data_IF_882560692114
#
_entry.id   IF_882560692114
#
_cell.length_a   1.000
_cell.length_b   1.000
_cell.length_c   1.000
_cell.angle_alpha   90.00
_cell.angle_beta   90.00
_cell.angle_gamma   90.00
#
_symmetry.space_group_name_H-M   'P 1'
#
loop_
_entity.id
_entity.type
_entity.pdbx_description
1 polymer ?
#
# COMPACT_ATOMS: atom_id res chain seq x y z
N UNK A 1 2.70 52.79 52.55
CA UNK A 1 3.17 52.23 51.36
C UNK A 1 4.16 51.09 51.45
N UNK A 2 2.97 50.21 51.31
CA UNK A 2 3.26 48.59 51.62
C UNK A 2 3.10 47.92 50.36
N UNK A 3 4.29 47.54 49.81
CA UNK A 3 4.63 46.78 48.80
C UNK A 3 3.91 45.10 49.20
N UNK A 4 3.32 44.86 48.29
CA UNK A 4 2.87 43.73 47.83
C UNK A 4 3.84 43.35 47.25
N UNK A 5 4.40 41.66 47.29
CA UNK A 5 5.64 41.06 46.58
C UNK A 5 4.60 39.69 46.28
N UNK A 6 4.17 40.15 45.01
CA UNK A 6 3.85 38.63 44.12
C UNK A 6 4.69 38.14 44.03
N UNK A 7 4.39 36.79 44.53
CA UNK A 7 5.37 35.57 44.05
C UNK A 7 4.07 35.34 42.70
N UNK A 8 4.71 35.09 42.45
CA UNK A 8 4.14 33.72 40.59
C UNK A 8 4.41 33.05 40.33
N UNK A 9 3.95 32.06 41.63
CA UNK A 9 3.66 31.08 41.03
C UNK A 9 3.43 30.40 39.53
N UNK A 10 4.31 30.01 38.66
CA UNK A 10 4.11 29.58 37.64
C UNK A 10 3.69 28.02 37.38
N UNK A 11 2.38 27.68 38.08
CA UNK A 11 1.63 26.72 38.16
C UNK A 11 1.69 26.07 36.27
N UNK A 12 2.44 25.37 36.55
CA UNK A 12 2.79 24.56 35.00
C UNK A 12 1.67 23.02 35.53
N UNK A 13 0.65 22.94 34.61
CA UNK A 13 -0.40 22.04 35.15
C UNK A 13 -0.20 21.03 35.01
N UNK A 14 0.23 20.24 36.23
CA UNK A 14 0.60 19.02 36.77
C UNK A 14 0.08 17.90 35.52
N UNK A 15 -0.39 17.73 34.42
CA UNK A 15 -1.03 17.04 33.74
C UNK A 15 -0.60 17.13 32.16
N UNK A 16 0.56 17.78 31.94
CA UNK A 16 1.95 17.96 30.71
C UNK A 16 3.05 16.92 31.10
N UNK A 17 3.53 16.73 32.50
CA UNK A 17 4.55 15.82 32.68
C UNK A 17 4.65 14.92 32.26
N UNK A 18 3.23 13.62 32.37
CA UNK A 18 3.82 12.69 32.35
C UNK A 18 2.94 12.17 30.42
N UNK A 19 3.05 13.25 29.31
CA UNK A 19 3.26 12.76 28.18
C UNK A 19 4.49 12.47 27.85
N UNK A 20 5.52 13.21 28.19
CA UNK A 20 6.71 13.23 27.71
C UNK A 20 7.66 11.77 28.18
N UNK A 21 6.84 10.82 28.85
CA UNK A 21 7.49 9.26 29.04
C UNK A 21 6.88 8.50 28.26
N UNK A 22 6.03 8.50 27.77
CA UNK A 22 5.29 7.60 26.03
C UNK A 22 6.85 6.65 25.56
N UNK A 23 6.98 5.61 26.13
CA UNK A 23 7.81 4.77 25.10
C UNK A 23 7.10 4.50 24.03
N UNK A 24 7.84 3.79 23.08
CA UNK A 24 8.01 4.29 21.28
C UNK A 24 6.52 3.30 21.37
N UNK A 25 6.63 2.28 21.84
CA UNK A 25 4.96 1.22 21.37
C UNK A 25 3.80 2.18 21.84
N UNK A 26 3.77 2.34 23.07
CA UNK A 26 2.16 3.76 23.35
C UNK A 26 2.44 4.69 22.69
N UNK A 27 3.30 5.80 22.54
CA UNK A 27 3.64 6.39 21.08
C UNK A 27 2.43 6.09 19.59
N UNK A 28 3.07 4.92 19.28
CA UNK A 28 1.80 3.84 18.06
C UNK A 28 0.93 3.60 18.37
N UNK A 29 0.82 3.44 19.61
CA UNK A 29 -0.79 2.73 19.89
C UNK A 29 -1.68 3.93 20.02
N UNK A 30 -0.98 5.27 20.41
CA UNK A 30 -2.03 6.49 20.62
C UNK A 30 -2.40 7.02 18.80
N UNK A 31 -1.19 6.65 18.35
CA UNK A 31 -1.44 7.28 16.56
C UNK A 31 -2.06 6.17 16.38
N UNK A 32 -2.32 4.86 16.60
CA UNK A 32 -3.17 4.00 15.82
C UNK A 32 -4.43 4.41 16.01
N UNK A 33 -4.82 4.78 17.07
CA UNK A 33 -6.39 4.77 17.48
C UNK A 33 -6.66 6.37 17.55
N UNK A 34 -5.90 7.24 16.54
CA UNK A 34 -6.36 8.85 16.46
C UNK A 34 -6.33 9.65 17.27
N UNK A 35 -5.51 9.06 18.48
CA UNK A 35 -6.04 10.10 19.75
C UNK A 35 -5.01 11.40 19.81
N UNK A 36 -5.92 12.52 20.09
CA UNK A 36 -5.63 13.90 20.36
C UNK A 36 -4.51 14.00 21.14
N UNK A 37 -3.92 13.18 21.43
CA UNK A 37 -2.88 13.24 22.83
C UNK A 37 -1.51 13.13 21.87
N UNK A 38 -1.19 12.85 20.87
CA UNK A 38 -0.09 12.77 19.78
C UNK A 38 0.22 14.60 19.41
N UNK A 39 -0.78 15.16 19.49
CA UNK A 39 -0.63 16.65 19.20
C UNK A 39 -0.16 17.39 20.35
N UNK A 40 0.43 16.64 21.76
CA UNK A 40 0.69 17.42 22.65
C UNK A 40 1.73 16.55 23.47
N UNK A 41 2.19 15.70 22.56
CA UNK A 41 3.64 14.92 22.65
C UNK A 41 4.60 15.59 22.14
N UNK A 42 5.93 15.75 22.84
CA UNK A 42 7.01 16.48 22.82
C UNK A 42 7.85 15.71 21.38
N UNK A 43 7.83 16.39 20.25
CA UNK A 43 8.23 16.06 19.16
C UNK A 43 9.82 16.97 18.61
N UNK A 44 11.05 16.17 17.50
CA UNK A 44 11.85 17.21 17.49
C UNK A 44 10.58 17.75 16.49
N UNK A 45 10.93 19.47 16.32
CA UNK A 45 10.48 19.84 15.16
C UNK A 45 11.86 19.97 13.96
N UNK A 46 11.49 19.79 12.99
CA UNK A 46 11.92 19.92 11.62
C UNK A 46 11.73 21.47 11.67
N UNK A 47 13.27 22.03 10.87
CA UNK A 47 13.17 24.02 10.76
C UNK A 47 12.31 24.03 9.62
N UNK A 48 11.15 25.02 9.58
CA UNK A 48 9.90 24.92 9.01
C UNK A 48 10.48 25.84 7.73
N UNK A 49 11.34 25.46 6.56
CA UNK A 49 11.20 26.31 5.55
C UNK A 49 10.64 25.50 4.39
N UNK A 50 10.05 26.44 3.91
CA UNK A 50 9.17 26.44 2.78
C UNK A 50 9.77 25.68 1.50
N UNK A 51 10.35 24.61 1.39
CA UNK A 51 11.10 24.24 -0.10
C UNK A 51 10.26 24.12 -1.08
N UNK A 52 10.56 24.63 -2.54
CA UNK A 52 10.15 24.92 -3.30
C UNK A 52 10.63 23.18 -3.60
N UNK A 53 9.26 22.52 -5.25
CA UNK A 53 9.59 21.08 -5.74
C UNK A 53 10.81 20.65 -5.94
N UNK A 54 11.86 22.10 -6.82
CA UNK A 54 13.21 21.63 -7.23
C UNK A 54 13.82 21.30 -6.07
N UNK A 55 13.78 21.97 -4.95
CA UNK A 55 14.66 21.90 -3.71
C UNK A 55 14.43 19.87 -3.28
N UNK A 56 13.35 20.10 -2.67
CA UNK A 56 12.34 18.33 -2.68
C UNK A 56 13.31 17.65 -3.22
N UNK A 57 13.19 17.92 -4.67
CA UNK A 57 13.75 16.72 -5.38
C UNK A 57 15.45 16.64 -5.68
N UNK A 58 15.85 17.40 -5.70
CA UNK A 58 17.40 18.15 -5.12
C UNK A 58 17.83 16.77 -4.21
N UNK A 59 17.16 17.71 -3.09
CA UNK A 59 17.33 17.20 -1.68
C UNK A 59 17.60 15.11 -1.73
N UNK A 60 16.31 14.67 -2.35
CA UNK A 60 16.15 13.42 -2.68
C UNK A 60 17.45 12.39 -3.33
N UNK A 61 17.70 13.56 -4.30
CA UNK A 61 18.95 12.93 -5.54
C UNK A 61 20.41 13.07 -4.60
N UNK A 62 20.45 13.81 -3.78
CA UNK A 62 21.65 13.63 -3.10
C UNK A 62 21.57 12.97 -1.95
N UNK A 63 20.75 12.07 -1.24
CA UNK A 63 20.60 11.14 -0.66
C UNK A 63 21.97 9.94 -0.56
N UNK A 64 22.33 9.92 -0.31
CA UNK A 64 23.79 8.70 0.12
C UNK A 64 23.23 7.48 0.63
N UNK A 65 23.39 7.06 -0.51
CA UNK A 65 22.37 5.19 -0.18
C UNK A 65 23.93 3.93 -0.27
N UNK A 66 23.90 3.85 -1.60
CA UNK A 66 24.89 2.55 -2.28
C UNK A 66 25.08 3.57 -3.68
N UNK A 67 26.37 2.74 -4.26
CA UNK A 67 26.61 2.72 -5.91
C UNK A 67 25.06 2.47 -6.61
N UNK A 68 24.83 1.67 -6.55
CA UNK A 68 23.22 1.08 -7.21
C UNK A 68 21.89 2.35 -7.04
N UNK A 69 21.76 2.99 -6.06
CA UNK A 69 21.03 4.34 -6.12
C UNK A 69 21.83 5.23 -6.76
N UNK A 70 23.45 5.75 -6.49
CA UNK A 70 23.84 6.82 -7.51
C UNK A 70 23.92 6.38 -9.13
N UNK A 71 23.76 4.66 -9.69
CA UNK A 71 23.73 4.79 -11.03
C UNK A 71 22.23 4.93 -11.31
N UNK A 72 21.30 4.90 -10.56
CA UNK A 72 20.36 4.91 -10.51
C UNK A 72 19.79 6.44 -11.02
N UNK A 73 20.09 7.29 -10.14
CA UNK A 73 20.02 8.76 -10.37
C UNK A 73 20.43 9.65 -11.84
N UNK A 74 21.64 8.87 -11.75
CA UNK A 74 22.71 8.71 -12.99
C UNK A 74 22.19 8.65 -14.25
N UNK A 75 21.64 7.51 -13.97
CA UNK A 75 20.58 6.91 -15.30
C UNK A 75 19.02 8.21 -15.28
N UNK A 76 18.36 8.27 -14.69
CA UNK A 76 17.18 8.79 -14.45
C UNK A 76 17.62 10.40 -15.24
N UNK A 77 18.60 10.91 -14.84
CA UNK A 77 18.90 12.17 -15.46
C UNK A 77 18.91 12.56 -16.55
N UNK A 78 19.57 11.56 -17.51
CA UNK A 78 19.68 12.26 -18.93
C UNK A 78 18.60 11.48 -19.67
N UNK A 79 17.95 10.27 -19.38
CA UNK A 79 16.43 9.85 -20.30
C UNK A 79 15.01 10.72 -19.30
N UNK A 80 15.34 11.55 -18.97
CA UNK A 80 14.30 12.77 -18.56
C UNK A 80 14.40 14.38 -19.47
N UNK A 81 14.64 14.28 -20.76
CA UNK A 81 14.56 16.04 -21.48
C UNK A 81 13.82 16.40 -21.61
N UNK A 82 13.69 17.29 -21.13
CA UNK A 82 12.95 18.72 -20.82
C UNK A 82 12.80 19.11 -22.50
N UNK A 83 11.33 18.54 -22.96
CA UNK A 83 10.97 19.55 -23.90
C UNK A 83 11.01 20.75 -23.78
N UNK A 84 11.60 21.54 -24.38
CA UNK A 84 11.79 22.67 -25.24
C UNK A 84 10.60 23.93 -24.70
N UNK A 85 11.93 25.45 -25.34
CA UNK A 85 11.15 26.71 -25.48
C UNK A 85 10.25 27.11 -24.23
N UNK A 86 10.96 28.63 -24.27
CA UNK A 86 10.42 28.96 -23.13
C UNK A 86 8.82 30.19 -22.79
N UNK A 87 8.08 29.93 -24.60
CA UNK A 87 7.98 31.43 -24.49
C UNK A 87 6.20 31.33 -24.57
N UNK A 88 5.56 30.50 -23.43
CA UNK A 88 4.42 30.11 -23.68
C UNK A 88 3.54 29.99 -22.10
N UNK A 89 2.45 31.00 -21.67
CA UNK A 89 1.79 30.15 -20.70
C UNK A 89 1.74 28.84 -20.70
N UNK A 90 1.67 28.20 -20.95
CA UNK A 90 1.06 26.25 -20.94
C UNK A 90 2.41 25.94 -20.55
N UNK A 91 3.74 26.41 -20.45
CA UNK A 91 4.69 26.17 -20.53
C UNK A 91 4.77 25.54 -18.61
N UNK A 92 3.90 26.53 -17.78
CA UNK A 92 4.53 26.63 -16.26
C UNK A 92 3.34 25.03 -15.72
N UNK A 93 2.29 24.76 -16.59
CA UNK A 93 1.66 23.78 -16.16
C UNK A 93 1.92 22.46 -16.56
N UNK A 94 2.53 22.59 -17.97
CA UNK A 94 3.66 21.07 -18.28
C UNK A 94 4.75 20.96 -17.78
N UNK A 95 5.92 22.07 -17.29
CA UNK A 95 7.03 21.66 -16.79
C UNK A 95 6.39 21.06 -14.87
N UNK A 96 5.63 21.78 -14.61
CA UNK A 96 5.44 21.13 -12.93
C UNK A 96 5.00 19.61 -13.34
N UNK A 97 4.15 19.27 -14.19
CA UNK A 97 3.86 17.82 -14.74
C UNK A 97 4.94 17.14 -15.29
N UNK A 98 6.23 17.57 -16.07
CA UNK A 98 7.29 17.03 -16.15
C UNK A 98 8.12 17.23 -14.63
N UNK A 99 8.32 17.76 -13.48
CA UNK A 99 8.88 17.14 -12.73
C UNK A 99 8.22 16.65 -11.44
N UNK A 100 7.10 16.63 -11.03
CA UNK A 100 6.39 15.81 -10.68
C UNK A 100 6.46 14.60 -11.35
N UNK A 101 6.52 14.04 -12.16
CA UNK A 101 6.76 12.60 -12.97
C UNK A 101 8.55 12.10 -12.69
N UNK A 102 9.28 13.58 -12.88
CA UNK A 102 10.78 12.54 -12.43
C UNK A 102 10.83 12.49 -10.73
N UNK A 103 9.99 13.66 -9.94
CA UNK A 103 9.97 12.97 -8.54
C UNK A 103 9.43 12.07 -8.37
N UNK A 104 8.59 11.49 -8.86
CA UNK A 104 7.69 10.36 -8.86
C UNK A 104 8.60 8.91 -9.56
N UNK A 105 9.33 9.31 -10.08
CA UNK A 105 10.30 8.22 -10.44
C UNK A 105 11.32 8.01 -9.54
N UNK A 106 11.94 9.25 -8.77
CA UNK A 106 12.97 8.99 -7.90
C UNK A 106 12.52 8.08 -6.61
N UNK A 107 11.15 8.70 -6.40
CA UNK A 107 10.36 8.10 -5.11
C UNK A 107 9.72 6.25 -5.23
N UNK A 108 9.83 6.34 -6.07
CA UNK A 108 9.24 4.68 -6.62
C UNK A 108 10.49 3.65 -6.63
N UNK A 109 11.90 4.04 -6.99
CA UNK A 109 12.93 3.98 -6.51
C UNK A 109 13.50 3.59 -5.13
N UNK A 110 13.05 4.66 -4.88
CA UNK A 110 13.42 4.45 -3.29
C UNK A 110 12.38 3.82 -2.32
N UNK A 111 11.48 3.47 -3.14
CA UNK A 111 9.87 2.68 -2.01
C UNK A 111 10.87 0.88 -2.34
N UNK A 112 11.66 1.10 -3.37
CA UNK A 112 12.13 -0.39 -3.54
C UNK A 112 13.14 -0.81 -2.74
N UNK A 113 14.07 0.79 -2.58
CA UNK A 113 15.59 0.47 -1.90
C UNK A 113 15.22 0.49 -0.03
N UNK A 114 14.28 0.94 0.14
CA UNK A 114 13.92 0.78 1.43
C UNK A 114 13.11 -0.18 1.84
N UNK A 115 12.82 -1.02 1.22
CA UNK A 115 12.31 -2.46 1.48
C UNK A 115 13.76 -3.51 1.53
N UNK A 116 14.91 -3.00 1.67
CA UNK A 116 15.91 -3.85 1.82
C UNK A 116 16.60 -2.82 2.66
N UNK A 117 16.48 -2.04 3.16
CA UNK A 117 17.17 -1.31 4.73
C UNK A 117 17.29 0.00 4.27
N UNK A 118 18.57 0.68 4.58
CA UNK A 118 19.14 2.11 4.67
C UNK A 118 18.53 3.53 5.65
N UNK A 119 17.48 2.79 6.51
CA UNK A 119 16.19 3.62 7.44
C UNK A 119 17.25 4.37 8.40
N UNK A 120 18.40 4.10 9.38
CA UNK A 120 19.18 4.67 10.11
C UNK A 120 19.87 5.70 8.87
N UNK A 121 20.21 5.17 7.95
CA UNK A 121 21.07 6.03 6.80
C UNK A 121 20.35 7.34 6.89
N UNK A 122 19.66 6.91 5.99
CA UNK A 122 18.20 8.13 5.68
C UNK A 122 18.08 9.30 6.45
N UNK A 123 17.46 8.45 7.90
CA UNK A 123 17.36 9.09 9.11
C UNK A 123 18.06 10.30 9.64
N UNK A 124 19.62 9.36 9.29
CA UNK A 124 20.61 10.60 9.68
C UNK A 124 20.86 11.57 8.62
N UNK A 125 20.14 11.53 7.24
CA UNK A 125 19.97 13.00 6.41
C UNK A 125 18.67 13.36 6.20
N UNK A 126 18.04 13.63 7.03
CA UNK A 126 16.85 14.21 7.62
C UNK A 126 15.14 13.46 6.65
N UNK A 127 15.79 12.68 6.38
CA UNK A 127 14.71 11.85 5.07
C UNK A 127 12.88 12.34 5.77
N UNK A 128 13.01 11.89 7.07
CA UNK A 128 12.07 12.06 7.97
C UNK A 128 11.20 13.42 7.80
N UNK A 129 11.62 14.77 7.55
CA UNK A 129 11.47 15.97 7.39
C UNK A 129 10.96 16.32 6.07
N UNK A 130 12.01 15.26 5.18
CA UNK A 130 11.70 15.66 3.93
C UNK A 130 10.23 14.73 3.02
N UNK A 131 10.41 13.86 3.46
CA UNK A 131 8.96 12.90 3.37
C UNK A 131 7.82 13.92 3.94
N UNK A 132 8.14 14.22 4.93
CA UNK A 132 6.85 15.51 5.56
C UNK A 132 6.44 16.61 5.04
N UNK A 133 7.49 17.22 4.59
CA UNK A 133 7.49 18.38 3.64
C UNK A 133 6.50 18.02 2.02
N UNK A 134 6.81 16.92 1.55
CA UNK A 134 6.32 16.03 -0.01
C UNK A 134 4.70 15.77 0.98
N UNK A 135 4.60 15.25 1.81
CA UNK A 135 3.36 15.03 2.02
C UNK A 135 2.53 15.98 2.31
N UNK A 136 2.68 17.13 2.93
CA UNK A 136 2.37 18.27 3.14
C UNK A 136 2.00 19.14 1.59
N UNK A 137 3.03 19.28 1.20
CA UNK A 137 2.49 19.54 -0.51
C UNK A 137 1.75 19.18 -1.35
N UNK A 138 2.62 17.30 -1.60
CA UNK A 138 1.68 16.98 -2.81
C UNK A 138 0.00 16.04 -2.03
N UNK A 139 -0.23 16.10 -0.90
CA UNK A 139 -1.82 15.22 -0.34
C UNK A 139 -3.15 15.56 -1.11
N UNK A 140 -3.00 16.94 -1.77
CA UNK A 140 -4.31 17.08 -2.76
C UNK A 140 -3.53 17.43 -4.23
N UNK A 141 -2.55 17.35 -4.15
CA UNK A 141 -2.17 17.94 -5.67
C UNK A 141 -1.63 16.67 -6.76
N UNK A 142 -1.14 15.94 -5.84
CA UNK A 142 -0.85 14.33 -6.67
C UNK A 142 -0.41 13.28 -5.65
N UNK A 143 -1.39 12.25 -5.74
CA UNK A 143 -1.94 11.12 -5.20
C UNK A 143 -0.70 10.29 -5.28
N UNK A 144 0.20 9.76 -6.25
CA UNK A 144 1.05 8.81 -5.93
C UNK A 144 2.42 9.44 -5.76
N UNK A 145 2.69 10.39 -5.80
CA UNK A 145 3.83 11.02 -4.87
C UNK A 145 3.45 11.15 -3.41
N UNK A 146 2.25 11.55 -3.33
CA UNK A 146 1.92 11.06 -1.54
C UNK A 146 1.91 9.80 -1.12
N UNK A 147 1.14 8.84 -1.75
CA UNK A 147 1.42 7.59 -1.30
C UNK A 147 2.91 6.63 -0.99
N UNK A 148 3.63 7.36 -2.32
CA UNK A 148 5.27 6.62 -2.17
C UNK A 148 5.99 7.04 -0.85
N UNK A 149 5.87 8.55 -0.57
CA UNK A 149 6.21 9.30 0.33
C UNK A 149 5.86 8.59 1.71
N UNK A 150 4.36 7.89 1.73
CA UNK A 150 4.16 7.28 2.65
C UNK A 150 4.35 5.58 3.01
N UNK A 151 5.07 5.10 1.54
CA UNK A 151 5.66 3.90 2.12
C UNK A 151 6.96 3.51 2.08
N UNK A 152 7.22 4.86 1.75
CA UNK A 152 8.99 5.15 2.28
C UNK A 152 9.07 4.64 3.64
N UNK A 153 8.17 5.84 4.45
CA UNK A 153 8.40 5.93 5.80
C UNK A 153 7.43 4.47 6.55
N UNK A 154 6.71 3.98 5.58
CA UNK A 154 5.88 2.41 6.38
C UNK A 154 7.73 1.49 6.28
N UNK A 155 8.47 2.09 5.38
CA UNK A 155 9.86 0.90 5.03
C UNK A 155 10.83 0.98 5.58
N UNK A 156 10.49 2.44 6.44
CA UNK A 156 12.02 3.14 7.02
C UNK A 156 11.10 2.70 8.91
N UNK A 157 9.99 2.43 9.21
CA UNK A 157 9.81 2.17 10.07
C UNK A 157 9.76 1.13 10.83
N UNK A 158 9.75 0.21 10.02
CA UNK A 158 9.50 -1.39 10.54
C UNK A 158 11.33 -2.31 10.53
N UNK A 159 12.40 -1.01 10.56
CA UNK A 159 13.56 -1.69 9.83
C UNK A 159 14.74 -2.18 11.05
N UNK A 160 14.09 -1.73 12.24
CA UNK A 160 14.70 -1.39 13.39
C UNK A 160 14.54 -0.59 14.77
N UNK A 161 14.49 -0.78 16.30
CA UNK A 161 14.07 -0.32 17.04
C UNK A 161 14.38 1.54 16.91
N UNK A 162 15.44 1.87 16.24
CA UNK A 162 16.07 3.18 15.82
C UNK A 162 14.91 4.21 15.09
N UNK A 163 14.96 3.67 14.00
CA UNK A 163 13.71 3.77 12.93
C UNK A 163 12.72 3.83 13.55
N UNK A 164 12.07 2.91 14.19
CA UNK A 164 10.55 3.09 15.22
C UNK A 164 10.77 4.49 15.71
N UNK A 165 11.64 4.50 16.63
CA UNK A 165 11.63 5.38 17.80
C UNK A 165 12.15 6.75 17.01
N UNK A 166 12.75 6.94 16.20
CA UNK A 166 12.67 8.38 15.16
C UNK A 166 11.58 8.86 14.51
N UNK A 167 10.39 7.74 14.21
CA UNK A 167 9.20 8.24 13.80
C UNK A 167 8.32 8.59 14.36
N UNK A 168 8.31 7.40 15.78
CA UNK A 168 7.89 8.05 17.00
C UNK A 168 8.07 9.26 17.42
N UNK A 169 9.03 9.81 17.57
CA UNK A 169 9.54 11.09 17.93
C UNK A 169 9.58 12.30 17.15
N UNK A 170 9.02 12.43 16.21
CA UNK A 170 9.21 13.21 14.80
C UNK A 170 7.79 14.04 14.52
N UNK A 171 7.59 14.93 13.85
CA UNK A 171 6.62 15.36 13.55
C UNK A 171 5.53 14.46 12.80
N UNK A 172 6.00 13.35 12.36
CA UNK A 172 4.85 11.98 11.89
C UNK A 172 4.07 11.50 12.80
N UNK A 173 4.61 12.13 14.33
CA UNK A 173 3.41 11.03 15.41
C UNK A 173 2.17 12.03 15.30
N UNK A 174 1.70 12.91 15.38
CA UNK A 174 0.47 13.91 15.34
C UNK A 174 -0.64 13.57 13.58
N UNK A 175 0.80 13.69 13.01
CA UNK A 175 0.04 13.37 11.59
C UNK A 175 -0.16 11.86 11.58
N UNK A 176 0.10 10.80 11.84
CA UNK A 176 -0.02 9.29 11.59
C UNK A 176 -1.25 9.35 13.00
N UNK A 177 -1.51 10.06 13.45
CA UNK A 177 -2.86 10.46 14.48
C UNK A 177 -3.86 11.02 13.41
N UNK A 178 -3.62 11.90 12.97
CA UNK A 178 -4.81 12.61 12.45
C UNK A 178 -5.40 11.96 11.31
N UNK A 179 -4.62 11.28 10.30
CA UNK A 179 -4.66 10.30 9.05
C UNK A 179 -5.51 9.14 9.61
N UNK A 180 -5.20 8.31 10.68
CA UNK A 180 -6.20 7.40 11.48
C UNK A 180 -7.39 7.98 11.59
N UNK A 181 -7.98 9.00 11.54
CA UNK A 181 -8.91 9.55 11.93
C UNK A 181 -9.71 10.05 10.31
N UNK A 182 -8.83 10.05 9.35
CA UNK A 182 -9.24 10.47 8.10
C UNK A 182 -10.82 9.74 7.58
N UNK A 183 -11.28 11.12 6.94
CA UNK A 183 -12.30 10.41 5.81
C UNK A 183 -11.84 9.91 4.71
N UNK A 184 -10.70 10.27 4.24
CA UNK A 184 -9.72 9.54 2.89
C UNK A 184 -9.23 7.73 3.22
N UNK A 185 -9.63 7.08 3.00
CA UNK A 185 -9.46 5.61 3.44
C UNK A 185 -8.24 5.55 3.43
N UNK A 186 -7.67 6.14 1.88
CA UNK A 186 -5.84 5.48 1.83
C UNK A 186 -4.69 6.13 3.18
N UNK A 187 -5.67 7.33 3.76
CA UNK A 187 -4.91 8.12 5.01
C UNK A 187 -4.97 6.99 5.61
N UNK A 188 -6.12 6.56 6.35
CA UNK A 188 -6.19 5.49 7.58
C UNK A 188 -5.33 4.41 7.22
N UNK A 189 -5.71 3.46 6.29
CA UNK A 189 -4.56 2.42 5.87
C UNK A 189 -3.37 2.69 5.96
N UNK A 190 -2.76 3.93 5.24
CA UNK A 190 -1.53 3.96 5.38
C UNK A 190 -1.03 4.46 7.02
N UNK A 191 -1.49 5.15 8.04
CA UNK A 191 -1.36 5.63 9.11
C UNK A 191 -1.29 3.79 10.03
N UNK A 192 -2.36 3.20 9.86
CA UNK A 192 -2.10 1.82 10.40
C UNK A 192 -0.82 0.96 10.22
N UNK A 193 -0.83 0.99 8.64
CA UNK A 193 0.48 0.76 8.18
C UNK A 193 1.39 0.53 8.90
N UNK A 194 1.63 1.98 9.51
CA UNK A 194 3.32 2.62 9.26
C UNK A 194 3.39 2.12 11.12
N UNK A 195 1.88 2.41 11.59
CA UNK A 195 1.46 2.43 13.01
C UNK A 195 1.94 0.92 13.50
N UNK A 196 1.35 -0.09 13.13
CA UNK A 196 1.62 -1.51 13.27
C UNK A 196 3.06 -1.81 12.46
N UNK A 197 3.55 -1.62 12.05
CA UNK A 197 5.12 -1.89 11.35
C UNK A 197 5.89 -1.02 12.61
N UNK A 198 5.39 -0.03 13.01
CA UNK A 198 6.63 0.46 13.88
C UNK A 198 6.36 -0.73 15.50
N UNK A 199 5.16 -0.71 15.88
CA UNK A 199 4.96 -1.93 16.93
C UNK A 199 5.40 -3.33 16.64
N UNK A 200 5.63 -3.86 15.32
CA UNK A 200 6.29 -5.01 14.99
C UNK A 200 7.22 -5.27 15.54
N UNK A 201 8.20 -4.40 15.82
CA UNK A 201 9.55 -3.61 15.93
C UNK A 201 10.00 -4.34 17.54
N UNK A 202 8.73 -4.05 18.28
CA UNK A 202 8.61 -4.29 20.11
C UNK A 202 7.73 -5.58 20.55
N UNK A 203 7.13 -5.64 19.17
CA UNK A 203 6.08 -6.73 19.38
C UNK A 203 6.21 -8.03 18.35
N UNK A 204 6.46 -9.26 18.63
CA UNK A 204 6.88 -9.91 18.01
C UNK A 204 5.50 -10.66 17.30
N UNK A 205 4.02 -10.68 18.04
CA UNK A 205 2.70 -10.96 17.70
C UNK A 205 2.32 -10.70 16.29
N UNK A 206 2.91 -9.33 16.41
CA UNK A 206 2.67 -8.53 14.79
C UNK A 206 3.70 -8.93 14.05
N UNK A 207 3.25 -9.21 12.99
CA UNK A 207 4.34 -9.34 11.75
C UNK A 207 4.57 -8.25 10.81
N UNK A 208 5.97 -8.10 10.05
CA UNK A 208 6.30 -6.92 9.60
C UNK A 208 4.92 -6.76 7.91
N UNK A 209 4.39 -6.00 7.46
CA UNK A 209 3.46 -5.22 6.44
C UNK A 209 4.90 -5.24 5.67
N UNK A 210 5.23 -6.05 4.07
CA UNK A 210 5.87 -5.19 2.97
C UNK A 210 4.79 -4.07 2.32
N UNK A 211 5.56 -3.60 1.92
CA UNK A 211 4.55 -2.33 1.06
C UNK A 211 3.64 -2.69 0.41
N UNK A 212 3.51 -4.01 -0.19
CA UNK A 212 2.40 -4.35 -1.10
C UNK A 212 1.24 -4.91 0.10
N UNK A 213 1.48 -5.10 1.03
CA UNK A 213 0.43 -6.05 1.59
C UNK A 213 -0.07 -4.70 3.09
N UNK A 214 -1.54 -4.57 2.78
CA UNK A 214 -2.18 -3.94 3.74
C UNK A 214 -2.87 -4.89 4.46
N UNK A 215 -3.29 -4.55 6.20
CA UNK A 215 -4.20 -5.17 6.87
C UNK A 215 -5.41 -4.43 6.99
N UNK A 216 -6.26 -4.92 6.42
CA UNK A 216 -7.98 -4.07 6.25
C UNK A 216 -8.20 -4.18 7.53
N UNK A 217 -8.40 -5.16 8.23
CA UNK A 217 -8.68 -5.73 9.82
C UNK A 217 -7.58 -6.47 10.56
N UNK A 218 -7.58 -6.08 12.18
CA UNK A 218 -7.42 -6.89 12.68
C UNK A 218 -8.41 -6.82 14.20
N UNK A 219 -8.40 -7.72 15.00
CA UNK A 219 -9.01 -7.89 16.36
C UNK A 219 -8.25 -7.27 16.90
N UNK A 220 -9.25 -7.19 18.14
CA UNK A 220 -8.36 -6.62 19.40
C UNK A 220 -6.92 -6.99 19.90
N UNK A 221 -5.94 -6.48 20.25
CA UNK A 221 -5.18 -7.65 21.18
C UNK A 221 -5.04 -8.58 22.21
N UNK A 222 -6.38 -8.65 22.60
CA UNK A 222 -6.63 -9.68 23.42
C UNK A 222 -7.18 -10.68 22.52
N UNK A 223 -7.39 -10.74 21.38
CA UNK A 223 -8.12 -11.88 20.81
C UNK A 223 -7.04 -11.70 19.14
N UNK A 224 -6.05 -13.36 19.65
CA UNK A 224 -5.60 -13.40 18.47
C UNK A 224 -5.75 -13.76 17.43
N UNK A 225 -5.49 -13.30 16.11
CA UNK A 225 -6.29 -13.99 15.00
C UNK A 225 -6.05 -15.44 15.11
N UNK A 226 -7.23 -16.23 14.70
CA UNK A 226 -7.72 -17.88 14.61
C UNK A 226 -7.66 -18.21 12.57
N UNK A 227 -7.60 -17.33 12.51
CA UNK A 227 -7.14 -17.39 10.70
C UNK A 227 -7.36 -15.87 9.73
N UNK A 228 -6.64 -16.32 8.91
CA UNK A 228 -6.30 -14.97 7.74
C UNK A 228 -7.14 -15.31 6.53
N UNK A 229 -7.75 -14.27 6.06
CA UNK A 229 -8.11 -13.54 4.79
C UNK A 229 -7.40 -13.04 4.09
N UNK A 230 -7.26 -13.21 2.87
CA UNK A 230 -6.28 -12.31 1.84
C UNK A 230 -7.10 -12.46 0.79
N UNK A 231 -7.10 -11.23 0.19
CA UNK A 231 -7.72 -10.27 -0.44
C UNK A 231 -6.74 -10.37 -1.95
N UNK A 232 -6.66 -10.36 -3.09
CA UNK A 232 -6.10 -10.20 -4.32
C UNK A 232 -7.23 -9.53 -5.45
N UNK A 233 -6.80 -8.47 -5.97
CA UNK A 233 -7.63 -7.73 -6.65
C UNK A 233 -7.43 -7.92 -8.48
N UNK A 234 -7.78 -7.53 -9.24
CA UNK A 234 -7.73 -8.28 -10.81
C UNK A 234 -6.76 -6.79 -11.26
N UNK A 235 -6.92 -6.94 -12.59
CA UNK A 235 -6.19 -5.45 -13.72
C UNK A 235 -6.91 -4.43 -13.18
N UNK A 236 -5.45 -2.71 -13.47
CA UNK A 236 -6.71 -2.29 -12.96
C UNK A 236 -7.01 -2.12 -11.36
N UNK A 237 -7.19 -3.10 -10.72
CA UNK A 237 -7.67 -3.09 -9.65
C UNK A 237 -6.72 -2.22 -8.84
N UNK A 238 -7.16 -1.98 -7.05
CA UNK A 238 -6.22 -1.94 -5.98
C UNK A 238 -6.81 -2.08 -4.77
N UNK A 239 -6.31 -2.31 -3.47
CA UNK A 239 -6.81 -2.37 -2.31
C UNK A 239 -7.72 -1.14 -2.26
N UNK A 240 -7.36 0.31 -2.45
CA UNK A 240 -8.37 1.44 -2.22
C UNK A 240 -9.79 1.48 -3.10
N UNK A 241 -9.46 0.78 -4.11
CA UNK A 241 -10.90 0.73 -5.01
C UNK A 241 -11.29 -0.47 -5.17
N UNK A 242 -11.13 -1.53 -5.56
CA UNK A 242 -11.58 -3.10 -5.69
C UNK A 242 -12.38 -3.53 -4.73
N UNK A 243 -12.15 -2.69 -3.50
CA UNK A 243 -13.14 -3.38 -2.23
C UNK A 243 -14.10 -2.93 -1.84
N UNK A 244 -14.48 -1.61 -2.10
CA UNK A 244 -15.30 -0.68 -1.81
C UNK A 244 -16.85 -1.03 -2.55
N UNK A 245 -17.69 -0.46 -1.71
CA UNK A 245 -19.23 -0.06 -2.03
C UNK A 245 -19.31 0.69 -3.37
N UNK A 246 -20.15 0.30 -4.94
CA UNK A 246 -19.83 1.38 -5.74
C UNK A 246 -20.54 2.78 -5.33
N UNK A 247 -20.30 3.67 -6.12
CA UNK A 247 -20.81 4.90 -5.92
C UNK A 247 -22.36 5.03 -6.51
N UNK A 248 -23.27 4.66 -6.22
CA UNK A 248 -24.53 4.98 -6.47
C UNK A 248 -25.56 6.04 -5.01
N UNK A 249 -25.14 7.36 -6.14
CA UNK A 249 -25.88 8.73 -5.52
C UNK A 249 -27.10 8.68 -5.08
N UNK A 250 -27.54 6.87 -4.60
CA UNK A 250 -28.84 7.08 -3.62
C UNK A 250 -28.86 6.61 -2.53
N UNK A 251 -27.95 6.16 -2.44
CA UNK A 251 -26.97 5.45 -0.80
C UNK A 251 -26.14 6.70 -0.02
N UNK A 252 -27.08 6.90 1.01
CA UNK A 252 -26.34 7.94 2.26
C UNK A 252 -25.17 7.15 2.76
N UNK A 253 -25.17 5.91 2.95
CA UNK A 253 -24.30 4.91 3.57
C UNK A 253 -23.59 4.11 2.79
N UNK A 254 -21.97 4.47 2.13
CA UNK A 254 -21.10 3.54 1.51
C UNK A 254 -20.33 2.89 2.41
N UNK A 255 -20.30 1.26 2.41
CA UNK A 255 -18.75 0.95 2.26
C UNK A 255 -17.92 1.38 1.91
N UNK A 256 -16.38 2.31 2.48
CA UNK A 256 -15.24 2.38 1.95
C UNK A 256 -14.15 1.05 1.40
N UNK A 257 -15.11 -0.15 2.52
CA UNK A 257 -14.28 -1.23 2.04
C UNK A 257 -15.07 -2.10 2.90
N UNK A 258 -15.60 -3.24 1.97
CA UNK A 258 -16.72 -3.80 2.25
C UNK A 258 -15.95 -5.31 3.37
N UNK A 259 -14.71 -5.90 3.07
CA UNK A 259 -14.59 -6.78 3.85
C UNK A 259 -14.18 -6.31 5.32
N UNK A 260 -13.72 -4.92 5.47
CA UNK A 260 -13.56 -4.43 6.21
C UNK A 260 -14.57 -4.13 7.97
N UNK A 261 -15.85 -3.67 6.70
CA UNK A 261 -16.68 -3.15 7.18
C UNK A 261 -17.87 -4.33 7.74
N UNK A 262 -18.26 -5.39 7.32
CA UNK A 262 -19.41 -6.23 6.84
C UNK A 262 -18.48 -7.47 7.50
N UNK A 263 -17.69 -8.49 7.32
CA UNK A 263 -16.98 -9.60 7.00
C UNK A 263 -16.64 -9.54 8.61
N UNK A 264 -16.04 -8.69 9.46
CA UNK A 264 -16.02 -9.06 11.50
C UNK A 264 -17.40 -8.66 11.63
N UNK A 265 -18.41 -8.34 11.38
CA UNK A 265 -19.75 -8.09 12.01
C UNK A 265 -20.51 -9.38 11.83
N UNK A 266 -20.36 -9.71 10.20
CA UNK A 266 -21.03 -11.16 10.04
C UNK A 266 -21.05 -12.16 10.41
N UNK A 267 -19.40 -12.29 10.52
CA UNK A 267 -18.97 -13.68 10.64
C UNK A 267 -17.83 -13.26 12.03
N UNK A 268 -18.33 -13.51 13.85
CA UNK A 268 -17.87 -13.51 14.43
C UNK A 268 -16.62 -14.67 15.02
N UNK A 269 -15.55 -14.29 14.21
CA UNK A 269 -14.40 -15.34 14.00
C UNK A 269 -12.99 -14.51 14.47
N UNK A 270 -12.65 -13.89 15.50
CA UNK A 270 -10.99 -13.78 15.34
C UNK A 270 -10.07 -13.87 14.10
N UNK A 271 -10.73 -13.09 12.77
CA UNK A 271 -9.78 -12.62 11.76
C UNK A 271 -9.53 -11.82 11.47
N UNK A 272 -7.96 -12.28 10.97
CA UNK A 272 -7.56 -10.51 10.22
C UNK A 272 -7.12 -10.89 9.04
N UNK A 273 -7.86 -10.04 8.47
CA UNK A 273 -7.74 -9.53 6.99
C UNK A 273 -6.54 -8.46 6.20
N UNK A 274 -6.14 -9.37 4.95
CA UNK A 274 -4.80 -8.77 4.46
C UNK A 274 -5.53 -8.63 2.94
N UNK A 275 -4.79 -7.39 2.59
CA UNK A 275 -5.14 -7.39 0.59
C UNK A 275 -3.67 -7.31 0.57
N UNK A 276 -3.83 -7.89 -1.03
CA UNK A 276 -2.40 -7.20 -1.48
C UNK A 276 -2.73 -6.44 -2.60
N UNK A 277 -1.89 -5.37 -2.65
CA UNK A 277 -1.98 -4.12 -3.71
C UNK A 277 -1.15 -4.00 -4.90
N UNK A 278 -1.00 -3.99 -5.85
CA UNK A 278 0.01 -3.92 -7.06
C UNK A 278 -0.41 -3.69 -8.09
N UNK A 279 0.73 -2.96 -8.84
CA UNK A 279 0.48 -2.17 -9.79
C UNK A 279 0.47 -3.22 -11.21
N UNK A 280 -1.22 -3.03 -11.18
CA UNK A 280 -1.51 -4.04 -12.95
C UNK A 280 -2.23 -3.23 -13.88
N UNK A 281 -1.45 -3.02 -15.46
CA UNK A 281 -1.67 -2.39 -15.93
C UNK A 281 -2.38 -3.39 -17.59
N UNK A 282 -3.50 -2.17 -18.32
CA UNK A 282 -3.70 -2.68 -19.27
C UNK A 282 -2.61 -2.61 -20.82
N UNK A 283 -1.94 -2.07 -20.07
CA UNK A 283 -1.09 -1.45 -21.97
C UNK A 283 0.08 -1.27 -21.09
N UNK A 284 1.44 -1.90 -22.25
CA UNK A 284 2.77 -1.58 -21.40
C UNK A 284 3.34 -0.03 -21.10
N UNK A 285 3.07 0.10 -20.15
CA UNK A 285 4.89 1.41 -19.94
C UNK A 285 5.84 0.95 -20.06
N UNK A 286 6.86 1.49 -20.72
CA UNK A 286 8.03 1.50 -20.87
C UNK A 286 8.95 1.61 -19.65
N UNK A 287 9.44 0.21 -19.12
CA UNK A 287 10.51 0.07 -18.12
C UNK A 287 10.27 -1.45 -17.15
N UNK A 288 9.14 -1.52 -16.58
CA UNK A 288 9.49 -2.91 -15.92
C UNK A 288 8.31 -4.38 -16.60
N UNK A 289 8.57 -5.13 -16.64
CA UNK A 289 7.64 -6.30 -17.30
C UNK A 289 8.14 -7.35 -16.33
N UNK A 290 6.99 -7.27 -15.09
CA UNK A 290 7.19 -8.62 -14.08
C UNK A 290 6.58 -9.69 -14.91
N UNK A 291 6.81 -10.96 -15.26
CA UNK A 291 5.59 -12.12 -15.27
C UNK A 291 5.29 -12.45 -13.91
N UNK A 292 3.70 -12.76 -14.38
CA UNK A 292 3.14 -13.90 -13.36
C UNK A 292 4.00 -14.53 -12.56
N UNK A 293 4.89 -15.35 -12.86
CA UNK A 293 5.62 -16.01 -11.84
C UNK A 293 6.56 -15.33 -11.05
N UNK A 294 7.40 -14.51 -11.48
CA UNK A 294 8.14 -13.36 -10.89
C UNK A 294 7.42 -12.67 -9.22
N UNK A 295 6.33 -11.97 -10.19
CA UNK A 295 5.28 -11.28 -9.23
C UNK A 295 4.92 -12.27 -8.09
N UNK A 296 4.11 -13.52 -8.38
CA UNK A 296 3.96 -14.50 -7.69
C UNK A 296 4.61 -15.08 -6.51
N UNK A 297 5.89 -15.32 -7.17
CA UNK A 297 6.74 -15.45 -5.81
C UNK A 297 7.40 -14.54 -4.93
N UNK A 298 7.13 -12.96 -5.45
CA UNK A 298 7.22 -11.76 -4.43
C UNK A 298 6.50 -12.02 -3.90
N UNK A 299 5.20 -11.82 -3.80
CA UNK A 299 4.15 -11.89 -3.12
C UNK A 299 4.00 -12.97 -2.26
N UNK A 300 4.52 -14.38 -2.39
CA UNK A 300 4.46 -15.54 -1.82
C UNK A 300 5.74 -14.71 -0.30
N UNK A 301 6.40 -14.35 -0.69
CA UNK A 301 7.49 -14.04 -0.05
C UNK A 301 7.02 -12.89 0.87
N UNK A 302 6.01 -12.30 0.20
CA UNK A 302 5.70 -10.56 1.19
C UNK A 302 4.67 -11.05 1.93
N UNK A 303 3.95 -12.07 1.96
CA UNK A 303 2.66 -12.93 2.72
C UNK A 303 3.19 -13.52 3.51
N UNK A 304 4.11 -14.62 3.20
CA UNK A 304 4.90 -15.29 4.48
C UNK A 304 5.52 -14.34 5.70
N UNK A 305 6.13 -13.16 5.06
CA UNK A 305 6.41 -12.01 5.91
C UNK A 305 5.55 -11.85 6.78
N UNK A 306 4.51 -11.94 6.18
CA UNK A 306 3.19 -11.03 7.46
C UNK A 306 2.87 -12.00 7.94
N UNK A 307 2.93 -13.16 7.85
CA UNK A 307 2.94 -14.53 8.93
C UNK A 307 1.62 -15.13 8.07
N UNK A 308 1.53 -14.73 6.64
CA UNK A 308 0.35 -16.30 6.26
C UNK A 308 1.16 -17.20 5.82
N UNK A 309 0.48 -18.46 6.25
CA UNK A 309 1.21 -19.95 6.60
C UNK A 309 1.18 -20.11 8.08
N UNK A 310 0.69 -19.43 8.59
CA UNK A 310 1.03 -19.86 10.46
C UNK A 310 -0.14 -20.16 10.82
N UNK A 311 -1.18 -20.29 9.86
CA UNK A 311 -2.72 -20.27 10.52
C UNK A 311 -3.36 -20.27 9.36
N UNK A 312 -4.82 -20.98 9.64
CA UNK A 312 -5.39 -21.59 8.45
C UNK A 312 -5.63 -20.17 7.43
N UNK A 313 -5.48 -20.16 6.16
CA UNK A 313 -5.40 -19.18 5.42
C UNK A 313 -6.83 -19.01 4.27
N UNK A 314 -7.83 -18.08 3.90
CA UNK A 314 -8.47 -18.04 3.45
C UNK A 314 -8.40 -17.09 1.99
N UNK A 315 -8.28 -17.45 0.64
CA UNK A 315 -8.16 -16.63 -0.29
C UNK A 315 -9.64 -16.01 -1.05
N UNK A 316 -9.86 -15.18 -1.39
CA UNK A 316 -10.49 -14.18 -1.82
C UNK A 316 -10.01 -13.41 -3.41
N UNK A 317 -9.79 -13.74 -4.38
CA UNK A 317 -9.27 -14.15 -5.47
C UNK A 317 -10.54 -12.61 -6.73
N UNK A 318 -10.21 -11.93 -6.91
CA UNK A 318 -11.39 -11.25 -8.34
C UNK A 318 -10.31 -11.12 -9.72
N UNK A 319 -10.72 -11.63 -10.35
CA UNK A 319 -10.27 -11.50 -12.08
C UNK A 319 -8.75 -12.05 -12.22
N UNK A 320 -7.59 -11.30 -12.41
CA UNK A 320 -6.13 -11.76 -12.88
C UNK A 320 -5.69 -12.28 -11.39
N UNK A 321 -6.51 -11.40 -10.29
CA UNK A 321 -5.77 -12.20 -8.82
C UNK A 321 -5.80 -13.58 -8.99
N UNK A 322 -6.94 -13.96 -9.15
CA UNK A 322 -6.89 -15.35 -9.32
C UNK A 322 -6.23 -16.30 -9.68
N UNK A 323 -5.86 -15.73 -10.67
CA UNK A 323 -4.26 -16.98 -11.62
C UNK A 323 -3.10 -16.24 -10.93
N UNK A 324 -2.96 -15.51 -9.92
CA UNK A 324 -1.44 -14.84 -9.14
C UNK A 324 -2.02 -16.04 -7.86
N UNK A 325 -3.09 -16.52 -7.29
CA UNK A 325 -3.21 -17.21 -6.01
C UNK A 325 -2.94 -18.68 -6.68
N UNK A 326 -3.55 -18.99 -7.93
CA UNK A 326 -2.73 -19.98 -8.70
C UNK A 326 -1.62 -20.71 -8.78
N UNK A 327 -0.76 -19.03 -9.00
CA UNK A 327 0.71 -19.78 -9.38
C UNK A 327 1.12 -19.43 -7.93
N UNK A 328 1.00 -19.05 -6.54
CA UNK A 328 1.82 -18.97 -5.27
C UNK A 328 1.50 -20.05 -4.84
N UNK A 329 0.22 -20.58 -5.26
CA UNK A 329 -0.03 -22.17 -4.11
C UNK A 329 0.60 -23.37 -5.03
N UNK A 330 0.83 -23.12 -6.54
CA UNK A 330 1.85 -24.03 -7.12
C UNK A 330 3.20 -23.89 -6.86
N UNK A 331 3.65 -22.82 -6.48
CA UNK A 331 5.19 -22.44 -6.08
C UNK A 331 5.41 -22.49 -4.89
N UNK A 332 4.85 -22.12 -4.08
CA UNK A 332 4.85 -22.51 -2.42
C UNK A 332 3.89 -23.82 -1.47
N UNK A 333 4.79 -24.75 -1.21
CA UNK A 333 4.19 -25.80 -0.82
C UNK A 333 3.80 -25.10 1.04
N UNK A 334 4.18 -23.92 1.27
CA UNK A 334 3.86 -23.69 2.85
C UNK A 334 2.36 -22.79 2.89
N UNK A 335 2.28 -21.78 1.80
CA UNK A 335 1.12 -21.09 1.92
C UNK A 335 -0.20 -22.13 1.66
N UNK A 336 0.40 -23.15 0.61
CA UNK A 336 -0.52 -24.46 0.32
C UNK A 336 -1.40 -25.58 1.18
N UNK A 337 -0.52 -25.71 1.84
CA UNK A 337 -0.94 -26.44 3.06
C UNK A 337 -1.80 -25.19 4.52
N UNK A 338 -1.67 -24.61 4.73
CA UNK A 338 -2.12 -23.74 5.30
C UNK A 338 -3.62 -23.00 4.43
N UNK A 339 -3.84 -23.34 3.61
CA UNK A 339 -5.00 -23.00 2.25
C UNK A 339 -6.63 -23.62 2.86
N UNK A 340 -7.13 -23.04 3.44
CA UNK A 340 -8.43 -23.80 3.56
C UNK A 340 -9.65 -23.53 2.94
N UNK A 341 -9.65 -22.43 1.83
CA UNK A 341 -10.23 -22.56 0.80
C UNK A 341 -9.94 -21.23 0.31
N UNK A 342 -10.57 -21.10 -1.25
CA UNK A 342 -10.79 -20.39 -2.31
C UNK A 342 -12.01 -19.66 -2.89
N UNK A 343 -12.05 -18.69 -3.01
CA UNK A 343 -13.07 -17.68 -3.72
C UNK A 343 -12.44 -17.10 -4.54
N UNK A 344 -12.95 -18.09 -5.83
CA UNK A 344 -12.47 -17.16 -6.86
C UNK A 344 -14.02 -16.27 -7.46
N UNK A 345 -13.74 -14.53 -7.78
CA UNK A 345 -14.79 -14.11 -8.36
C UNK A 345 -14.03 -13.45 -9.40
N UNK A 346 -15.17 -13.79 -11.12
CA UNK A 346 -14.48 -13.50 -12.35
C UNK A 346 -13.40 -13.96 -12.34
N UNK A 347 -12.55 -14.87 -12.13
CA UNK A 347 -11.59 -15.29 -12.22
C UNK A 347 -11.34 -16.55 -13.83
N UNK A 348 -10.56 -15.72 -15.04
CA UNK A 348 -10.57 -16.04 -16.33
C UNK A 348 -9.79 -17.16 -16.11
N UNK A 349 -9.87 -18.84 -15.69
CA UNK A 349 -9.29 -19.95 -15.47
C UNK A 349 -8.89 -20.40 -16.43
N UNK A 350 -9.56 -19.75 -17.73
CA UNK A 350 -9.16 -20.56 -19.19
C UNK A 350 -9.02 -19.32 -19.90
N UNK A 351 -9.20 -17.99 -19.71
CA UNK A 351 -8.89 -16.73 -20.24
C UNK A 351 -10.34 -16.13 -20.49
N UNK A 352 -10.51 -15.08 -21.69
CA UNK A 352 -11.72 -14.21 -21.58
C UNK A 352 -11.82 -14.38 -22.99
N UNK A 353 -13.06 -14.51 -23.18
CA UNK A 353 -13.05 -13.68 -24.82
C UNK A 353 -13.23 -12.03 -25.51
N UNK A 354 -13.30 -11.46 -24.35
CA UNK A 354 -12.98 -10.03 -24.75
C UNK A 354 -11.63 -9.06 -24.32
N UNK A 355 -10.68 -10.12 -23.50
CA UNK A 355 -9.58 -9.25 -23.23
C UNK A 355 -8.48 -9.30 -24.95
N UNK A 356 -9.05 -9.54 -25.47
CA UNK A 356 -8.17 -9.42 -26.88
C UNK A 356 -8.42 -7.92 -27.31
N UNK A 357 -9.86 -7.84 -26.98
CA UNK A 357 -10.14 -6.15 -27.41
C UNK A 357 -10.37 -5.58 -26.11
N UNK A 358 -9.43 -5.66 -24.89
CA UNK A 358 -9.17 -4.41 -24.19
C UNK A 358 -7.80 -3.49 -24.41
N UNK A 359 -6.91 -3.65 -25.30
CA UNK A 359 -5.89 -2.38 -25.99
C UNK A 359 -6.97 -1.83 -27.58
N UNK A 360 -7.78 -0.84 -27.17
CA UNK A 360 -7.86 -0.58 -28.84
C UNK A 360 -6.45 0.34 -29.29
N UNK A 361 -5.83 -0.36 -30.20
CA UNK A 361 -4.60 0.24 -31.05
C UNK A 361 -3.38 0.39 -30.25
N UNK A 362 -3.33 -0.23 -29.10
CA UNK A 362 -1.96 -0.06 -28.38
C UNK A 362 -1.74 -1.30 -28.12
N UNK A 363 -0.19 -1.34 -27.89
CA UNK A 363 0.35 -2.62 -27.59
C UNK A 363 -0.46 -4.10 -26.29
N UNK A 364 -0.78 -4.46 -26.25
CA UNK A 364 -1.30 -5.07 -24.59
C UNK A 364 -0.31 -5.46 -23.46
N UNK A 365 -0.31 -5.51 -22.06
CA UNK A 365 0.43 -5.83 -20.79
C UNK A 365 0.44 -7.16 -21.44
N UNK A 366 1.08 -7.74 -20.64
CA UNK A 366 1.64 -9.66 -20.59
C UNK A 366 0.28 -10.17 -19.65
N UNK A 367 -0.20 -9.18 -18.51
CA UNK A 367 -1.31 -9.08 -18.04
C UNK A 367 -2.40 -9.44 -18.63
N UNK A 368 -2.60 -8.67 -19.92
CA UNK A 368 -3.35 -8.63 -20.52
C UNK A 368 -3.51 -9.60 -21.54
N UNK A 369 -2.16 -10.28 -22.15
CA UNK A 369 -2.31 -10.87 -22.89
C UNK A 369 -2.67 -12.77 -22.14
N UNK A 370 -2.38 -12.73 -20.73
CA UNK A 370 -2.43 -14.19 -19.86
C UNK A 370 -3.74 -14.13 -19.97
N UNK A 371 -4.67 -12.97 -20.01
CA UNK A 371 -6.12 -13.00 -19.58
C UNK A 371 -6.91 -13.81 -21.54
N UNK A 372 -5.94 -14.23 -22.43
CA UNK A 372 -6.49 -14.49 -23.78
C UNK A 372 -6.73 -15.73 -23.63
N UNK A 373 -7.99 -15.82 -23.94
CA UNK A 373 -8.72 -17.21 -24.15
C UNK A 373 -8.07 -18.33 -24.80
N UNK A 374 -7.14 -17.83 -25.66
CA UNK A 374 -5.73 -18.49 -26.28
C UNK A 374 -4.09 -19.02 -25.70
N UNK A 375 -4.57 -18.05 -24.51
CA UNK A 375 -3.00 -18.40 -23.41
C UNK A 375 -2.76 -19.72 -23.47
N UNK A 376 -1.80 -20.14 -24.11
CA UNK A 376 -1.28 -21.43 -23.16
C UNK A 376 -0.39 -21.12 -21.91
N UNK A 377 -0.34 -20.18 -21.47
CA UNK A 377 0.43 -19.84 -20.11
C UNK A 377 -0.05 -19.85 -19.14
N UNK A 378 -1.98 -19.38 -19.28
CA UNK A 378 -2.78 -19.23 -18.71
C UNK A 378 -3.57 -21.36 -18.18
N UNK A 379 -4.12 -21.77 -19.96
CA UNK A 379 -4.23 -23.07 -19.52
C UNK A 379 -3.53 -23.92 -19.00
N UNK A 380 -1.94 -23.54 -19.22
CA UNK A 380 -1.15 -24.53 -18.61
C UNK A 380 -1.28 -24.60 -16.99
N UNK A 381 -1.40 -23.04 -16.62
CA UNK A 381 -0.94 -22.82 -15.36
C UNK A 381 -2.55 -23.05 -14.49
N UNK A 382 -3.57 -23.49 -15.47
CA UNK A 382 -5.09 -24.01 -14.92
C UNK A 382 -5.19 -25.31 -14.63
N UNK A 383 -4.10 -25.95 -15.79
CA UNK A 383 -4.31 -27.31 -15.54
C UNK A 383 -3.34 -27.87 -14.14
N UNK A 384 -2.03 -27.17 -14.20
CA UNK A 384 -1.66 -27.44 -13.15
C UNK A 384 -1.66 -27.45 -11.82
N UNK A 385 -2.26 -26.60 -11.51
CA UNK A 385 -3.47 -25.70 -10.71
C UNK A 385 -4.46 -27.50 -9.87
N UNK A 386 -5.11 -28.00 -11.37
CA UNK A 386 -5.86 -28.71 -11.36
C UNK A 386 -5.04 -30.17 -10.37
N UNK A 387 -3.66 -29.90 -10.66
CA UNK A 387 -3.18 -31.63 -10.66
C UNK A 387 -3.31 -31.43 -8.50
N UNK A 388 -3.53 -30.02 -8.19
CA UNK A 388 -3.73 -29.58 -6.41
C UNK A 388 -5.00 -29.48 -5.62
N UNK A 389 -6.02 -29.71 -6.35
CA UNK A 389 -7.22 -29.16 -6.39
C UNK A 389 -7.77 -29.69 -5.03
N UNK A 390 -7.65 -31.18 -4.63
CA UNK A 390 -7.70 -31.71 -3.55
C UNK A 390 -6.67 -31.71 -2.33
N UNK A 391 -5.98 -30.90 -2.59
CA UNK A 391 -4.81 -30.24 -1.38
C UNK A 391 -5.63 -29.23 -0.18
N UNK A 392 -6.70 -28.31 -0.99
CA UNK A 392 -7.17 -27.16 -0.77
C UNK A 392 -8.76 -27.42 -0.33
N UNK A 393 -9.50 -27.51 0.68
CA UNK A 393 -10.51 -28.19 0.94
C UNK A 393 -11.87 -27.62 0.39
N UNK A 394 -11.61 -26.20 0.46
CA UNK A 394 -12.83 -25.58 -0.34
C UNK A 394 -12.41 -24.88 -1.18
N UNK A 395 -12.88 -24.98 -2.89
CA UNK A 395 -12.75 -23.76 -3.71
C UNK A 395 -14.40 -23.96 -4.44
N UNK A 396 -14.26 -22.23 -4.17
CA UNK A 396 -15.69 -22.07 -4.85
C UNK A 396 -15.17 -20.83 -5.97
N UNK A 397 -16.30 -21.09 -7.32
CA UNK A 397 -16.13 -19.98 -7.87
C UNK A 397 -17.05 -19.02 -8.75
N UNK A 398 -17.05 -18.18 -8.69
CA UNK A 398 -18.60 -17.37 -8.93
C UNK A 398 -17.99 -16.54 -10.60
N UNK A 399 -19.01 -16.50 -11.34
CA UNK A 399 -19.07 -16.26 -12.72
C UNK A 399 -19.91 -15.43 -13.11
N UNK A 400 -20.13 -14.28 -13.86
CA UNK A 400 -20.97 -13.64 -14.43
C UNK A 400 -22.25 -14.62 -15.78
N UNK A 401 -23.38 -13.98 -15.39
CA UNK A 401 -23.76 -14.89 -15.76
C UNK A 401 -25.17 -13.91 -17.01
N UNK A 402 -24.67 -12.69 -16.30
CA UNK A 402 -25.63 -11.45 -17.02
C UNK A 402 -24.73 -10.89 -17.97
N UNK A 403 -24.92 -10.41 -19.38
CA UNK A 403 -24.22 -9.69 -20.04
C UNK A 403 -24.16 -8.41 -19.52
N UNK A 404 -22.87 -7.93 -19.28
CA UNK A 404 -22.39 -6.73 -19.05
C UNK A 404 -22.30 -5.45 -20.10
N UNK A 405 -22.61 -4.21 -20.23
CA UNK A 405 -22.74 -3.20 -21.31
C UNK A 405 -20.82 -2.37 -21.11
N UNK A 406 -20.52 -2.78 -22.29
CA UNK A 406 -18.91 -3.29 -22.83
C UNK A 406 -18.84 -1.31 -23.68
N UNK A 407 -17.40 -0.90 -23.76
CA UNK A 407 -17.08 -0.18 -24.62
C UNK A 407 -17.72 -0.44 -26.33
N UNK A 408 -17.82 1.11 -26.56
CA UNK A 408 -18.76 0.79 -27.62
C UNK A 408 -20.68 0.50 -27.80
N UNK A 409 -20.83 0.79 -26.61
CA UNK A 409 -22.13 -0.03 -26.43
C UNK A 409 -22.75 -1.46 -26.68
N UNK A 410 -21.69 -2.36 -26.99
CA UNK A 410 -21.84 -3.67 -27.08
C UNK A 410 -22.10 -4.29 -25.50
N UNK A 411 -23.10 -5.55 -25.49
CA UNK A 411 -23.20 -6.47 -24.41
C UNK A 411 -22.69 -7.59 -24.42
N UNK A 412 -21.95 -7.73 -23.24
CA UNK A 412 -21.54 -9.60 -23.19
C UNK A 412 -21.21 -9.68 -21.92
N UNK A 413 -20.14 -11.24 -21.82
CA UNK A 413 -20.06 -11.67 -20.54
C UNK A 413 -17.84 -11.47 -21.03
N UNK A 414 -17.72 -10.75 -20.02
CA UNK A 414 -16.29 -10.46 -19.65
C UNK A 414 -15.58 -11.64 -19.23
N UNK A 415 -16.25 -12.87 -18.31
CA UNK A 415 -15.85 -13.84 -17.99
C UNK A 415 -17.03 -14.58 -17.32
N UNK A 416 -17.02 -15.80 -18.62
CA UNK A 416 -18.50 -16.53 -18.84
C UNK A 416 -17.97 -17.93 -17.56
N UNK A 417 -19.23 -18.99 -17.02
CA UNK A 417 -19.20 -19.19 -16.36
C UNK A 417 -18.34 -20.43 -16.91
N UNK A 418 -17.35 -21.04 -16.20
CA UNK A 418 -16.05 -22.28 -16.77
C UNK A 418 -16.30 -23.69 -16.26
#
# INVERSE_FOLDING_TARGET
MTQKINEESTHIPETDVELCILNTQARFRLALRGSPLCNRTATTLAEKSAKSVGMLENAIKRLVIDDKWEETVKWLIPHMCDEDDPSSYKYFLKRRRSQDLRLNRFLSQLVIITETGFGRELINQDILALLLELCNHYRETNRSIYLNTLKILANIVVQNEYCATAVANSEWLPVLAAMANSQIFEEVLMAEKICNNGLSVFDSSRKPLKTNIYELFRPEDDQPPTVDLVLIHGIRGSVFWTWRERDNSSKTLRSRCWPRAWLPQDVPVPMRILAIDYLSSLVHFVGVVETLSTRARKFAVELKTAGIGDRPVLFICHSMGGLLVKRILLDDSEIRRSTMGILFMATPHRGSPYAMYAPLGVRPSDDVKLLYQQSTINRQLHQDFLKIIDTVPVISSVAETEKAPFIMRQKGILVPPE
#
